data_IF_672740108731
#
_entry.id   IF_672740108731
#
_cell.length_a   1.000
_cell.length_b   1.000
_cell.length_c   1.000
_cell.angle_alpha   90.00
_cell.angle_beta   90.00
_cell.angle_gamma   90.00
#
_symmetry.space_group_name_H-M   'P 1'
#
loop_
_entity.id
_entity.type
_entity.pdbx_description
1 polymer ?
#
# COMPACT_ATOMS: atom_id res chain seq x y z
N UNK A 1 -23.90 9.21 11.15
CA UNK A 1 -23.34 8.62 10.40
C UNK A 1 -22.46 8.16 12.17
N UNK A 2 -21.95 7.23 11.96
CA UNK A 2 -21.25 6.08 12.91
C UNK A 2 -19.94 6.78 13.39
N UNK A 3 -19.53 7.51 14.24
CA UNK A 3 -18.07 7.66 14.01
C UNK A 3 -16.95 6.73 13.67
N UNK A 4 -15.93 6.86 13.37
CA UNK A 4 -14.52 5.69 13.62
C UNK A 4 -14.68 5.00 14.99
N UNK A 5 -14.82 5.83 16.06
CA UNK A 5 -14.42 5.14 17.69
C UNK A 5 -15.65 4.39 17.60
N UNK A 6 -16.85 4.50 17.57
CA UNK A 6 -18.19 4.05 17.86
C UNK A 6 -18.20 2.46 17.28
N UNK A 7 -17.62 2.97 15.81
CA UNK A 7 -17.57 1.59 14.95
C UNK A 7 -16.49 0.71 15.93
N UNK A 8 -15.31 0.99 15.93
CA UNK A 8 -14.57 -0.04 16.28
C UNK A 8 -15.06 -0.84 17.86
N UNK A 9 -15.31 0.34 18.83
CA UNK A 9 -15.95 -0.62 19.86
C UNK A 9 -17.08 -1.30 20.20
N UNK A 10 -18.17 -1.34 18.74
CA UNK A 10 -19.33 -1.96 18.76
C UNK A 10 -18.70 -3.22 17.63
N UNK A 11 -17.78 -3.42 16.85
CA UNK A 11 -17.45 -4.47 16.36
C UNK A 11 -16.11 -4.84 16.40
N UNK A 12 -15.63 -4.46 17.53
CA UNK A 12 -13.99 -4.90 18.32
C UNK A 12 -13.37 -6.19 17.96
N UNK A 13 -14.31 -7.73 18.33
CA UNK A 13 -13.97 -8.94 18.09
C UNK A 13 -13.81 -9.08 16.12
N UNK A 14 -15.08 -8.48 15.63
CA UNK A 14 -14.74 -8.49 14.18
C UNK A 14 -13.39 -8.21 13.72
N UNK A 15 -13.42 -6.73 14.49
CA UNK A 15 -12.50 -6.03 13.68
C UNK A 15 -10.80 -6.80 14.03
N UNK A 16 -10.52 -7.52 15.07
CA UNK A 16 -9.42 -8.07 15.73
C UNK A 16 -9.18 -9.22 14.40
N UNK A 17 -10.73 -10.28 14.43
CA UNK A 17 -10.60 -11.29 13.78
C UNK A 17 -10.45 -11.04 12.08
N UNK A 18 -10.57 -9.72 11.52
CA UNK A 18 -10.47 -8.79 10.64
C UNK A 18 -9.05 -8.74 10.55
N UNK A 19 -8.30 -8.42 11.38
CA UNK A 19 -6.75 -8.10 11.44
C UNK A 19 -6.03 -9.11 11.24
N UNK A 20 -6.32 -9.99 12.05
CA UNK A 20 -5.44 -11.10 13.13
C UNK A 20 -3.93 -10.87 13.03
N UNK A 21 -3.10 -10.53 12.61
CA UNK A 21 -1.73 -10.38 12.70
C UNK A 21 -1.91 -9.21 13.49
N UNK A 22 -1.31 -9.06 14.60
CA UNK A 22 -0.89 -7.76 15.51
C UNK A 22 -2.28 -7.10 15.76
N UNK A 23 -3.42 -7.06 16.18
CA UNK A 23 -4.56 -6.79 16.16
C UNK A 23 -4.64 -5.34 17.10
N UNK A 24 -3.86 -5.73 18.05
CA UNK A 24 -4.29 -4.42 18.87
C UNK A 24 -3.25 -3.20 18.34
N UNK A 25 -2.31 -3.23 17.90
CA UNK A 25 -1.98 -2.40 16.89
C UNK A 25 -2.95 -1.52 15.92
N UNK A 26 -3.62 -2.04 15.54
CA UNK A 26 -4.62 -1.31 14.58
C UNK A 26 -5.63 -1.21 15.56
N UNK A 27 -5.80 -1.80 16.39
CA UNK A 27 -7.51 -1.45 16.93
C UNK A 27 -7.51 -0.16 17.65
N UNK A 28 -5.86 -0.03 18.68
CA UNK A 28 -5.82 1.28 19.47
C UNK A 28 -5.44 2.85 18.37
N UNK A 29 -4.55 2.23 17.39
CA UNK A 29 -4.72 3.42 16.51
C UNK A 29 -6.29 3.55 16.26
N UNK A 30 -7.30 2.82 15.59
CA UNK A 30 -8.03 3.24 15.24
C UNK A 30 -9.24 3.71 16.09
N UNK A 31 -9.14 3.39 17.23
CA UNK A 31 -9.72 3.97 18.46
C UNK A 31 -9.03 5.31 19.04
N UNK A 32 -7.81 5.45 18.99
CA UNK A 32 -7.55 6.75 19.29
C UNK A 32 -7.52 7.97 18.63
N UNK A 33 -8.13 7.94 17.29
CA UNK A 33 -9.01 9.27 16.44
C UNK A 33 -8.03 10.00 16.52
N UNK A 34 -6.14 9.60 16.41
CA UNK A 34 -5.05 10.38 15.96
C UNK A 34 -4.77 9.65 14.84
N UNK A 35 -3.81 10.58 13.87
CA UNK A 35 -3.19 9.72 12.80
C UNK A 35 -1.82 9.71 13.88
N UNK A 36 -2.08 8.11 13.33
CA UNK A 36 -0.43 7.41 13.83
C UNK A 36 0.39 7.27 12.47
N UNK A 37 1.54 7.21 12.36
CA UNK A 37 2.61 6.74 11.18
C UNK A 37 2.55 5.81 11.33
N UNK A 38 2.78 4.86 9.81
CA UNK A 38 2.65 3.69 9.66
C UNK A 38 4.34 3.26 9.04
N UNK A 39 5.15 3.30 9.83
CA UNK A 39 6.74 3.26 9.27
C UNK A 39 6.75 1.82 8.09
N UNK A 40 5.62 0.71 8.77
CA UNK A 40 6.19 -0.32 7.29
C UNK A 40 5.19 0.16 6.10
N UNK A 41 4.19 1.35 6.16
CA UNK A 41 3.47 1.65 5.03
C UNK A 41 4.56 2.48 4.46
N UNK A 42 4.95 3.39 4.99
CA UNK A 42 6.18 4.24 4.35
C UNK A 42 7.11 3.39 3.56
N UNK A 43 8.04 2.23 4.42
CA UNK A 43 9.45 1.87 4.35
C UNK A 43 9.03 0.77 3.09
N UNK A 44 7.92 -0.05 3.01
CA UNK A 44 7.34 -1.44 1.82
C UNK A 44 6.15 -0.56 1.07
N UNK A 45 5.84 0.42 1.09
CA UNK A 45 4.65 1.31 0.25
C UNK A 45 3.64 0.20 -0.44
N UNK A 46 3.67 -0.30 -1.28
CA UNK A 46 2.68 -1.29 -2.56
C UNK A 46 2.80 -2.30 -1.77
N UNK A 47 3.88 -2.89 -1.10
CA UNK A 47 4.68 -4.82 -0.43
C UNK A 47 3.33 -4.62 1.02
N UNK A 48 3.32 -3.39 1.43
CA UNK A 48 2.59 -3.10 3.03
C UNK A 48 0.95 -3.29 2.21
N UNK A 49 0.85 -2.95 1.49
CA UNK A 49 -0.89 -3.00 0.87
C UNK A 49 -0.47 -4.41 0.48
N UNK A 50 0.02 -5.45 -0.30
CA UNK A 50 -0.15 -6.26 -0.84
C UNK A 50 0.13 -7.11 0.45
N UNK A 51 0.74 -7.22 1.27
CA UNK A 51 0.84 -8.09 2.18
C UNK A 51 -0.69 -7.75 3.23
N UNK A 52 -0.95 -7.15 3.61
CA UNK A 52 -2.94 -6.65 4.15
C UNK A 52 -3.86 -6.97 2.83
N UNK A 53 -3.46 -7.62 1.96
CA UNK A 53 -5.02 -8.33 0.85
C UNK A 53 -5.31 -6.98 0.19
N UNK A 54 -4.81 -5.63 -0.08
CA UNK A 54 -5.17 -4.89 -0.80
C UNK A 54 -4.74 -4.53 -2.36
N UNK A 55 -4.86 -5.60 -2.85
CA UNK A 55 -4.09 -5.65 -4.17
C UNK A 55 -3.96 -4.43 -5.49
N UNK A 56 -5.23 -4.45 -5.50
CA UNK A 56 -5.82 -3.09 -6.17
C UNK A 56 -5.05 -1.87 -6.07
N UNK A 57 -4.46 -1.60 -4.61
CA UNK A 57 -3.85 -0.14 -4.00
C UNK A 57 -2.47 -0.20 -4.54
N UNK A 58 -2.02 -1.76 -4.05
CA UNK A 58 -0.77 -2.43 -4.13
C UNK A 58 -0.18 -2.29 -6.19
N UNK A 59 -1.24 -2.72 -7.18
CA UNK A 59 -0.67 -2.46 -8.52
C UNK A 59 -1.06 -0.92 -8.73
N UNK A 60 -1.82 0.07 -8.27
CA UNK A 60 -1.87 1.19 -8.13
C UNK A 60 -0.37 1.74 -7.61
N UNK A 61 -0.45 1.45 -7.09
CA UNK A 61 1.31 2.12 -6.78
C UNK A 61 2.76 1.60 -7.32
N UNK A 62 2.25 0.31 -7.54
CA UNK A 62 3.44 0.01 -8.46
C UNK A 62 3.51 1.24 -10.20
N UNK A 63 1.97 0.91 -10.40
CA UNK A 63 2.05 1.37 -11.37
C UNK A 63 2.49 3.14 -11.45
N UNK A 64 2.25 3.60 -10.61
CA UNK A 64 2.87 5.20 -10.37
C UNK A 64 4.18 5.32 -10.36
N UNK A 65 4.89 4.52 -9.34
CA UNK A 65 6.48 4.19 -9.56
C UNK A 65 6.84 3.75 -10.59
N UNK A 66 6.08 2.92 -11.80
CA UNK A 66 6.69 2.83 -12.47
C UNK A 66 6.93 3.85 -13.88
N UNK A 67 5.51 4.77 -14.15
CA UNK A 67 5.60 6.12 -14.66
C UNK A 67 6.47 7.25 -14.08
N UNK A 68 6.42 7.69 -12.78
CA UNK A 68 7.47 8.40 -12.54
C UNK A 68 8.72 7.75 -12.68
N UNK A 69 9.43 6.91 -12.62
CA UNK A 69 10.74 5.92 -13.03
C UNK A 69 10.98 6.62 -14.64
N UNK A 70 9.86 5.96 -15.73
CA UNK A 70 9.57 6.34 -16.69
C UNK A 70 10.01 7.80 -17.45
N UNK A 71 9.27 8.63 -16.17
CA UNK A 71 9.05 10.07 -16.68
C UNK A 71 10.77 10.34 -15.85
N UNK A 72 11.48 10.16 -15.00
CA UNK A 72 12.91 10.07 -14.36
C UNK A 72 13.75 10.21 -15.42
N UNK A 73 13.63 8.80 -16.07
CA UNK A 73 14.75 8.49 -16.92
C UNK A 73 14.61 9.32 -17.84
N UNK A 74 13.50 9.69 -18.23
CA UNK A 74 13.12 11.01 -19.84
C UNK A 74 13.36 11.84 -19.59
N UNK A 75 13.45 12.60 -18.18
CA UNK A 75 14.21 13.78 -17.75
C UNK A 75 15.34 13.98 -17.73
N UNK A 76 16.15 13.04 -17.20
CA UNK A 76 17.11 12.50 -16.96
C UNK A 76 18.03 12.61 -18.27
N UNK A 77 18.11 12.05 -19.66
CA UNK A 77 18.15 12.18 -20.73
C UNK A 77 18.67 13.26 -21.44
N UNK A 78 17.48 14.11 -20.96
CA UNK A 78 17.25 15.18 -21.64
C UNK A 78 18.04 16.33 -20.99
N UNK A 79 17.91 16.56 -19.55
CA UNK A 79 18.31 17.83 -18.71
C UNK A 79 19.32 17.57 -17.95
N UNK A 80 19.88 16.18 -17.88
CA UNK A 80 20.80 15.64 -16.53
C UNK A 80 20.65 15.87 -15.38
N UNK A 81 19.01 16.08 -14.62
CA UNK A 81 18.49 15.92 -13.38
C UNK A 81 18.34 15.24 -12.89
N UNK A 82 18.46 14.34 -12.26
CA UNK A 82 18.38 13.35 -11.42
C UNK A 82 17.07 13.42 -10.14
N UNK A 83 17.45 14.37 -9.81
CA UNK A 83 16.93 14.40 -8.53
C UNK A 83 15.34 14.55 -8.21
N UNK A 84 14.17 14.40 -9.24
CA UNK A 84 13.01 14.98 -8.86
C UNK A 84 12.26 13.74 -9.01
N UNK A 85 12.56 13.17 -9.67
CA UNK A 85 11.74 11.57 -9.58
C UNK A 85 11.78 10.50 -8.03
N UNK A 86 12.88 10.76 -7.67
CA UNK A 86 13.22 9.97 -6.39
C UNK A 86 12.78 11.15 -5.04
N UNK A 87 12.68 12.22 -5.62
CA UNK A 87 11.92 13.29 -4.13
C UNK A 87 10.62 13.13 -4.33
N UNK A 88 9.81 12.70 -5.35
CA UNK A 88 8.50 12.95 -5.39
C UNK A 88 8.00 11.45 -4.96
N UNK A 89 8.50 10.61 -5.32
CA UNK A 89 8.80 8.86 -4.79
C UNK A 89 8.83 8.72 -3.18
N UNK A 90 9.83 9.83 -2.48
CA UNK A 90 9.52 10.22 -1.09
C UNK A 90 8.59 11.02 -0.71
N UNK A 91 8.04 11.72 -1.12
CA UNK A 91 6.74 12.56 -1.11
C UNK A 91 5.51 11.69 -0.65
N UNK A 92 5.54 10.77 -1.72
CA UNK A 92 4.36 9.70 -2.14
C UNK A 92 4.59 8.79 -0.26
N UNK A 93 5.46 8.37 -0.33
CA UNK A 93 6.05 6.67 0.71
C UNK A 93 5.22 7.97 2.00
N UNK A 94 6.06 9.39 2.37
CA UNK A 94 6.03 10.38 3.47
C UNK A 94 3.93 9.95 3.47
N UNK A 95 3.55 10.37 2.69
CA UNK A 95 1.94 10.53 2.63
C UNK A 95 1.44 9.47 2.96
N UNK A 96 1.49 8.22 2.54
CA UNK A 96 1.11 6.69 2.83
C UNK A 96 1.24 6.33 3.88
N UNK A 97 2.87 6.59 4.68
CA UNK A 97 3.09 5.75 6.03
C UNK A 97 1.91 6.88 6.72
N UNK A 98 1.09 8.24 6.47
CA UNK A 98 0.64 8.58 7.52
C UNK A 98 -1.14 8.04 6.98
N UNK A 99 -0.90 7.91 6.13
CA UNK A 99 -2.36 7.43 5.05
C UNK A 99 -3.46 5.78 5.48
N UNK A 100 -2.07 4.79 5.37
CA UNK A 100 -1.90 3.58 4.88
C UNK A 100 -2.92 2.93 6.37
N UNK A 101 -2.91 3.35 7.56
CA UNK A 101 -3.53 2.71 8.60
C UNK A 101 -5.70 3.10 8.19
N UNK A 102 -5.42 4.26 7.90
CA UNK A 102 -6.42 4.95 7.41
C UNK A 102 -6.99 4.10 6.24
N UNK A 103 -6.83 4.04 5.28
CA UNK A 103 -7.25 3.36 4.14
C UNK A 103 -7.49 2.12 4.29
N UNK A 104 -6.76 1.44 5.59
CA UNK A 104 -7.01 -0.16 5.87
C UNK A 104 -7.85 -0.19 6.82
N UNK A 105 -8.33 0.61 7.66
CA UNK A 105 -9.71 0.88 8.26
C UNK A 105 -10.64 0.89 6.76
N UNK A 106 -11.05 1.85 6.46
CA UNK A 106 -11.92 1.96 5.50
C UNK A 106 -12.11 0.58 4.97
N UNK A 107 -11.13 -0.09 4.34
CA UNK A 107 -11.25 -1.19 3.51
C UNK A 107 -11.82 -2.10 5.01
N UNK A 108 -11.31 -2.37 6.30
CA UNK A 108 -11.86 -3.52 7.04
C UNK A 108 -13.30 -3.36 7.69
N UNK A 109 -14.34 -2.17 7.35
CA UNK A 109 -15.02 -1.61 8.13
C UNK A 109 -16.37 -1.97 6.70
N UNK A 110 -15.62 -1.52 5.39
CA UNK A 110 -16.28 -2.09 4.32
C UNK A 110 -16.86 -3.41 3.85
N UNK A 111 -15.12 -4.55 3.93
CA UNK A 111 -15.66 -5.49 4.27
C UNK A 111 -16.62 -6.18 5.31
N UNK A 112 -16.28 -5.69 6.82
CA UNK A 112 -17.59 -6.24 7.52
C UNK A 112 -18.72 -5.48 7.32
N UNK A 113 -19.23 -5.03 6.74
CA UNK A 113 -20.54 -4.24 6.64
C UNK A 113 -21.02 -5.17 5.56
N UNK A 114 -20.51 -5.92 4.70
CA UNK A 114 -20.83 -6.72 3.40
C UNK A 114 -21.08 -8.09 3.64
N UNK A 115 -20.05 -8.67 4.95
CA UNK A 115 -20.05 -10.08 5.29
C UNK A 115 -20.79 -9.95 6.67
N UNK A 116 -21.69 -9.24 7.26
CA UNK A 116 -22.52 -9.28 8.10
C UNK A 116 -21.41 -9.57 9.16
N UNK A 117 -20.60 -9.04 9.20
CA UNK A 117 -19.48 -8.85 10.42
C UNK A 117 -18.93 -9.92 10.69
N UNK A 118 -18.52 -11.35 9.59
CA UNK A 118 -18.13 -12.42 9.65
C UNK A 118 -17.05 -12.63 8.52
N UNK A 119 -16.12 -11.97 8.60
CA UNK A 119 -14.84 -11.83 7.76
C UNK A 119 -14.09 -13.48 7.30
N UNK A 120 -14.30 -13.65 5.95
CA UNK A 120 -13.69 -15.13 5.08
C UNK A 120 -12.56 -14.81 5.06
N UNK A 121 -11.49 -15.79 5.09
CA UNK A 121 -10.14 -15.63 4.81
C UNK A 121 -9.26 -15.52 3.90
N UNK A 122 -10.11 -15.33 2.86
CA UNK A 122 -9.37 -14.53 1.29
C UNK A 122 -9.88 -12.93 1.86
N UNK A 123 -10.13 -12.50 2.47
CA UNK A 123 -10.43 -10.99 2.43
C UNK A 123 -9.82 -10.55 3.48
N UNK A 124 -9.42 -11.02 4.33
CA UNK A 124 -8.83 -10.53 5.97
C UNK A 124 -7.36 -11.01 6.30
N UNK A 125 -6.27 -10.79 7.22
CA UNK A 125 -5.08 -10.81 7.80
C UNK A 125 -4.67 -10.47 7.17
N UNK A 126 -3.38 -11.48 6.52
CA UNK A 126 -2.10 -11.11 5.63
C UNK A 126 -2.00 -12.39 4.86
N UNK A 127 -0.97 -11.45 3.85
CA UNK A 127 -0.62 -12.89 2.07
C UNK A 127 0.89 -12.00 2.20
N UNK A 128 1.91 -13.73 2.57
CA UNK A 128 2.92 -13.33 1.80
C UNK A 128 3.64 -13.73 0.54
N UNK A 129 2.60 -14.78 0.07
CA UNK A 129 2.35 -15.04 -0.81
C UNK A 129 2.06 -13.77 -2.11
N UNK A 130 1.28 -13.11 -2.03
CA UNK A 130 0.37 -11.48 -2.25
C UNK A 130 2.11 -10.78 -2.47
N UNK A 131 3.05 -10.85 -1.47
CA UNK A 131 4.10 -9.83 -1.62
C UNK A 131 5.14 -10.35 -2.27
N UNK A 132 5.42 -11.95 -2.28
CA UNK A 132 6.43 -12.27 -3.27
C UNK A 132 5.87 -11.99 -4.46
N UNK A 133 4.43 -12.27 -5.00
CA UNK A 133 3.54 -12.11 -6.35
C UNK A 133 4.12 -10.54 -6.85
N UNK A 134 3.81 -9.45 -5.89
CA UNK A 134 4.36 -8.26 -5.78
C UNK A 134 5.73 -8.21 -6.33
N UNK A 135 6.26 -8.49 -5.50
CA UNK A 135 7.59 -8.50 -5.57
C UNK A 135 8.30 -8.82 -7.01
N UNK A 136 7.91 -9.70 -7.25
CA UNK A 136 8.35 -10.83 -8.69
C UNK A 136 8.08 -9.81 -9.71
N UNK A 137 6.79 -9.41 -9.79
CA UNK A 137 6.38 -8.44 -10.58
C UNK A 137 6.35 -7.56 -11.19
N UNK A 138 7.39 -6.46 -10.01
CA UNK A 138 8.20 -5.80 -9.61
C UNK A 138 9.10 -5.86 -10.50
N UNK A 139 10.14 -6.79 -10.66
CA UNK A 139 10.94 -7.25 -11.08
C UNK A 139 11.06 -7.65 -12.48
N UNK A 140 10.02 -8.14 -12.81
CA UNK A 140 10.30 -8.37 -14.07
C UNK A 140 9.76 -7.12 -15.20
N UNK A 141 8.45 -6.44 -14.62
CA UNK A 141 8.84 -5.17 -15.40
C UNK A 141 9.39 -4.41 -15.13
N UNK A 142 10.19 -4.14 -14.22
CA UNK A 142 11.58 -3.58 -13.92
C UNK A 142 12.87 -4.17 -15.43
N UNK A 143 13.09 -4.90 -15.74
CA UNK A 143 13.98 -5.58 -16.88
C UNK A 143 13.12 -5.41 -17.77
N UNK A 144 12.06 -5.57 -18.28
CA UNK A 144 11.32 -5.32 -19.63
C UNK A 144 11.20 -3.69 -19.79
N UNK A 145 11.12 -2.92 -18.57
CA UNK A 145 11.49 -1.89 -18.87
C UNK A 145 13.05 -0.91 -19.40
N UNK A 146 14.03 -2.13 -18.61
CA UNK A 146 15.39 -1.77 -18.56
C UNK A 146 16.10 -2.27 -20.41
N UNK A 147 15.33 -2.92 -20.41
CA UNK A 147 15.46 -3.97 -21.89
C UNK A 147 14.97 -3.20 -23.06
N UNK A 148 13.48 -2.55 -22.86
CA UNK A 148 13.06 -1.97 -23.78
C UNK A 148 13.82 -0.26 -23.79
N UNK A 149 14.33 0.44 -22.72
CA UNK A 149 15.31 1.78 -23.00
C UNK A 149 16.21 1.28 -23.42
N UNK A 150 17.09 0.35 -23.39
CA UNK A 150 18.46 0.25 -23.99
C UNK A 150 18.19 -0.38 -25.54
N UNK A 151 16.94 -0.92 -26.00
CA UNK A 151 17.28 -0.84 -27.64
C UNK A 151 16.50 0.71 -27.79
N UNK A 152 15.61 1.05 -27.11
CA UNK A 152 15.37 2.61 -27.84
C UNK A 152 16.17 4.11 -27.85
N UNK A 153 16.90 3.95 -26.79
CA UNK A 153 18.13 4.87 -26.33
C UNK A 153 19.32 4.45 -26.06
N UNK A 154 19.97 3.43 -27.21
CA UNK A 154 21.03 3.09 -26.88
C UNK A 154 22.20 3.35 -25.54
N UNK A 155 21.18 3.08 -24.89
CA UNK A 155 22.46 2.89 -23.37
C UNK A 155 22.53 1.55 -22.97
#
# INVERSE_FOLDING_TARGET
MESRIEFVEKHFGSLEDFVRKNPNYYLENWQSGKIKFNFAAFLFEAYWFAYRKMYFIASLLIGINFFINILTIYILVNTKFLGIGATLLLCIRIYIGFKANEIYFNRAKKILEKTNYDPTDEECGTSLLGVVIAVFTFFLIQTLIDLYLHRVLNI
#
